data_IF_686889651349
#
_entry.id   IF_686889651349
#
_cell.length_a   1.000
_cell.length_b   1.000
_cell.length_c   1.000
_cell.angle_alpha   90.00
_cell.angle_beta   90.00
_cell.angle_gamma   90.00
#
_symmetry.space_group_name_H-M   'P 1'
#
loop_
_entity.id
_entity.type
_entity.pdbx_description
1 polymer ?
#
# COMPACT_ATOMS: atom_id res chain seq x y z
N UNK A 1 30.60 25.61 21.48
CA UNK A 1 28.86 25.10 21.38
C UNK A 1 28.74 24.97 20.44
N UNK A 2 29.23 25.50 19.23
CA UNK A 2 29.17 25.56 17.46
C UNK A 2 29.47 24.70 17.00
N UNK A 3 30.26 23.95 17.53
CA UNK A 3 30.71 22.27 17.19
C UNK A 3 29.97 21.40 17.81
N UNK A 4 28.87 21.60 18.02
CA UNK A 4 27.84 20.54 18.75
C UNK A 4 26.41 20.81 18.25
N UNK A 5 26.55 22.19 18.32
CA UNK A 5 24.60 22.53 17.65
C UNK A 5 24.79 23.28 16.43
N UNK A 6 23.62 22.86 15.70
CA UNK A 6 23.21 23.45 14.38
C UNK A 6 22.86 25.17 15.19
N UNK A 7 22.78 26.02 13.98
CA UNK A 7 22.20 27.13 14.08
C UNK A 7 20.55 26.92 13.85
N UNK A 8 19.85 27.48 14.66
CA UNK A 8 18.34 27.48 14.62
C UNK A 8 17.84 28.16 13.39
N UNK A 9 16.90 27.29 13.01
CA UNK A 9 15.94 27.68 12.18
C UNK A 9 14.38 27.79 12.37
N UNK A 10 13.64 28.89 11.63
CA UNK A 10 12.37 28.63 12.32
C UNK A 10 11.39 27.36 11.68
N UNK A 11 12.10 26.77 10.99
CA UNK A 11 11.66 25.34 10.65
C UNK A 11 12.25 23.85 11.81
N UNK A 12 12.52 24.37 12.61
CA UNK A 12 13.72 23.66 13.73
C UNK A 12 12.21 23.71 14.75
N UNK A 13 11.71 24.61 14.52
CA UNK A 13 10.80 24.89 16.41
C UNK A 13 9.58 24.23 15.53
N UNK A 14 8.90 23.39 15.68
CA UNK A 14 8.06 22.68 15.60
C UNK A 14 8.10 21.46 16.74
N UNK A 15 6.27 21.01 16.48
CA UNK A 15 6.28 20.01 17.88
C UNK A 15 6.72 18.33 17.01
N UNK A 16 6.57 17.54 18.23
CA UNK A 16 7.36 16.25 17.80
C UNK A 16 6.46 15.86 16.89
N UNK A 17 5.04 16.02 17.41
CA UNK A 17 3.93 15.26 16.23
C UNK A 17 3.42 16.91 15.53
N UNK A 18 3.63 17.26 14.34
CA UNK A 18 2.93 18.62 14.36
C UNK A 18 1.62 17.78 12.99
N UNK A 19 0.68 17.65 13.19
CA UNK A 19 0.17 16.92 12.67
C UNK A 19 -0.30 18.13 11.24
N UNK A 20 0.27 19.11 10.48
CA UNK A 20 0.62 19.81 9.44
C UNK A 20 -0.14 19.54 8.27
N UNK A 21 -1.25 19.71 8.28
CA UNK A 21 -2.49 19.33 7.19
C UNK A 21 -1.53 19.59 5.60
N UNK A 22 -1.53 18.60 5.36
CA UNK A 22 -0.67 18.49 3.68
C UNK A 22 0.80 17.14 3.68
N UNK A 23 1.71 17.56 4.84
CA UNK A 23 2.60 16.58 4.35
C UNK A 23 2.00 15.22 5.33
N UNK A 24 2.23 14.21 4.05
CA UNK A 24 2.41 12.83 4.35
C UNK A 24 3.39 12.49 5.67
N UNK A 25 2.08 11.17 6.39
CA UNK A 25 2.80 10.81 7.30
C UNK A 25 4.07 10.01 7.36
N UNK A 26 4.47 9.84 6.08
CA UNK A 26 5.89 9.33 5.83
C UNK A 26 6.96 9.86 5.89
N UNK A 27 6.82 11.20 5.15
CA UNK A 27 7.85 12.57 5.25
C UNK A 27 8.04 12.80 6.43
N UNK A 28 7.41 12.83 7.79
CA UNK A 28 7.60 14.02 8.70
C UNK A 28 8.96 13.09 9.54
N UNK A 29 9.79 14.30 9.24
CA UNK A 29 11.05 14.18 9.85
C UNK A 29 11.44 14.62 11.53
N UNK A 30 11.76 14.10 12.17
CA UNK A 30 11.67 14.71 13.91
C UNK A 30 12.76 16.40 13.79
N UNK A 31 12.97 17.03 14.52
CA UNK A 31 13.89 17.99 13.97
C UNK A 31 14.78 17.92 15.32
N UNK A 32 15.96 18.43 14.62
CA UNK A 32 17.48 17.83 15.56
C UNK A 32 17.19 18.31 17.35
N UNK A 33 16.33 19.47 17.22
CA UNK A 33 16.34 19.55 18.58
C UNK A 33 15.78 18.27 19.75
N UNK A 34 14.86 17.80 19.14
CA UNK A 34 14.70 16.20 19.86
C UNK A 34 15.63 15.40 20.50
N UNK A 35 16.88 15.25 18.99
CA UNK A 35 17.76 14.45 19.66
C UNK A 35 18.64 14.81 20.69
N UNK A 36 19.20 16.29 20.67
CA UNK A 36 19.93 16.92 21.66
C UNK A 36 19.14 16.71 23.23
N UNK A 37 18.07 16.03 23.40
CA UNK A 37 17.66 15.98 24.82
C UNK A 37 18.38 14.85 25.70
N UNK A 38 19.28 13.90 24.97
CA UNK A 38 20.17 13.16 25.74
C UNK A 38 21.58 13.83 26.27
N UNK A 39 21.76 15.23 26.40
CA UNK A 39 22.85 15.75 26.86
C UNK A 39 22.55 16.19 28.22
N UNK A 40 21.73 16.31 29.07
CA UNK A 40 21.01 16.54 30.22
C UNK A 40 20.21 15.58 30.85
N UNK A 41 19.71 16.32 32.10
CA UNK A 41 18.68 15.71 32.88
C UNK A 41 17.35 16.25 31.77
N UNK A 42 16.94 15.47 31.60
CA UNK A 42 15.63 15.50 30.40
C UNK A 42 14.21 15.60 31.58
N UNK A 43 13.49 16.78 31.90
CA UNK A 43 12.22 16.32 32.44
C UNK A 43 11.57 15.27 31.95
N UNK A 44 10.68 15.02 32.75
CA UNK A 44 10.69 13.73 32.85
C UNK A 44 8.94 13.64 32.10
N UNK A 45 8.77 14.93 31.65
CA UNK A 45 7.63 14.93 30.77
C UNK A 45 7.91 14.69 28.86
N UNK A 46 9.44 15.39 29.02
CA UNK A 46 9.76 15.22 27.32
C UNK A 46 9.59 13.85 26.96
N UNK A 47 10.49 12.79 27.97
CA UNK A 47 11.12 11.29 27.59
C UNK A 47 9.42 10.79 27.66
N UNK A 48 8.21 11.33 28.02
CA UNK A 48 7.08 10.59 27.87
C UNK A 48 6.22 11.27 26.44
N UNK A 49 6.79 12.20 26.26
CA UNK A 49 6.30 12.63 25.21
C UNK A 49 6.98 11.84 23.89
N UNK A 50 8.25 11.99 24.05
CA UNK A 50 8.99 10.88 23.19
C UNK A 50 8.40 9.47 23.42
N UNK A 51 8.71 8.81 23.63
CA UNK A 51 7.64 7.41 24.48
C UNK A 51 6.53 7.17 23.58
N UNK A 52 5.38 8.02 23.90
CA UNK A 52 4.08 8.33 23.49
C UNK A 52 4.64 7.95 21.75
N UNK A 53 5.19 9.33 20.76
CA UNK A 53 5.82 9.35 19.55
C UNK A 53 5.99 7.90 19.22
N UNK A 54 6.71 7.54 19.89
CA UNK A 54 7.65 6.36 19.49
C UNK A 54 6.67 5.04 19.31
N UNK A 55 6.09 4.99 20.25
CA UNK A 55 4.55 3.94 20.38
C UNK A 55 3.61 4.42 19.04
N UNK A 56 3.29 5.58 18.71
CA UNK A 56 2.78 5.41 17.32
C UNK A 56 3.03 5.41 16.10
N UNK A 57 4.24 5.84 16.51
CA UNK A 57 5.43 5.17 15.18
C UNK A 57 5.38 3.91 15.04
N UNK A 58 5.52 2.80 16.31
CA UNK A 58 5.79 1.51 15.84
C UNK A 58 4.45 1.08 15.57
N UNK A 59 3.22 1.62 16.43
CA UNK A 59 1.99 1.19 15.72
C UNK A 59 1.73 1.44 14.46
N UNK A 60 2.35 2.84 13.27
CA UNK A 60 1.78 2.79 12.58
C UNK A 60 2.57 1.83 11.36
N UNK A 61 4.31 1.66 11.51
CA UNK A 61 4.65 0.43 11.14
C UNK A 61 4.44 -0.65 11.05
N UNK A 62 3.64 -1.11 12.10
CA UNK A 62 3.03 -2.33 12.20
C UNK A 62 1.85 -2.77 11.15
N UNK A 63 1.10 -1.49 11.10
CA UNK A 63 -0.21 -1.68 10.38
C UNK A 63 0.20 -1.37 8.75
N UNK A 64 1.18 -0.63 8.55
CA UNK A 64 1.70 -0.34 7.23
C UNK A 64 2.15 -2.27 6.85
N UNK A 65 3.14 -3.13 7.67
CA UNK A 65 3.51 -4.46 7.34
C UNK A 65 2.29 -5.02 7.32
N UNK A 66 1.15 -4.67 7.86
CA UNK A 66 0.14 -5.74 7.54
C UNK A 66 -1.10 -5.55 6.44
N UNK A 67 -0.53 -4.14 6.16
CA UNK A 67 -1.68 -3.16 4.70
C UNK A 67 -0.48 -4.01 3.59
N UNK A 68 0.85 -4.21 3.52
CA UNK A 68 1.51 -4.54 2.21
C UNK A 68 1.19 -6.03 2.49
N UNK A 69 1.22 -6.65 3.48
CA UNK A 69 1.23 -8.23 3.18
C UNK A 69 -0.29 -8.71 2.76
N UNK A 70 -1.31 -7.81 3.40
CA UNK A 70 -3.11 -8.23 2.58
C UNK A 70 -2.75 -7.56 1.08
N UNK A 71 -2.52 -6.71 0.48
CA UNK A 71 -2.28 -6.24 -0.59
C UNK A 71 -1.70 -7.38 -1.35
N UNK A 72 -0.43 -7.96 -0.69
CA UNK A 72 0.48 -8.55 -1.40
C UNK A 72 -0.51 -10.32 -2.02
N UNK A 73 -1.20 -10.47 -0.96
CA UNK A 73 -2.15 -11.65 -0.92
C UNK A 73 -3.32 -11.58 -2.09
N UNK A 74 -4.05 -10.17 -1.65
CA UNK A 74 -5.15 -9.68 -2.79
C UNK A 74 -4.41 -9.71 -4.06
N UNK A 75 -3.56 -9.17 -4.44
CA UNK A 75 -2.84 -9.50 -5.99
C UNK A 75 -2.48 -10.77 -6.03
N UNK A 76 -2.10 -11.79 -5.67
CA UNK A 76 -2.41 -13.25 -5.52
C UNK A 76 -3.83 -14.24 -5.64
N UNK A 77 -4.59 -13.01 -5.03
CA UNK A 77 -6.09 -13.75 -5.82
C UNK A 77 -6.68 -13.35 -6.71
N UNK A 78 -6.00 -12.45 -7.36
CA UNK A 78 -6.82 -11.27 -8.47
C UNK A 78 -5.87 -12.16 -9.43
N UNK A 79 -4.92 -12.46 -9.56
CA UNK A 79 -4.25 -13.65 -10.45
C UNK A 79 -5.15 -14.97 -10.63
N UNK A 80 -5.12 -15.54 -9.56
CA UNK A 80 -5.97 -16.76 -9.65
C UNK A 80 -7.16 -16.76 -10.19
N UNK A 81 -7.95 -15.31 -9.58
CA UNK A 81 -9.54 -15.04 -10.18
C UNK A 81 -9.66 -15.08 -11.72
N UNK A 82 -8.51 -14.28 -12.35
CA UNK A 82 -7.93 -14.14 -13.99
C UNK A 82 -7.95 -15.22 -14.68
N UNK A 83 -7.23 -15.95 -13.87
CA UNK A 83 -6.76 -17.34 -14.40
C UNK A 83 -8.01 -18.54 -14.60
N UNK A 84 -8.96 -18.53 -13.28
CA UNK A 84 -10.09 -19.21 -13.41
C UNK A 84 -11.25 -18.68 -14.42
N UNK A 85 -11.14 -17.21 -14.72
CA UNK A 85 -12.26 -16.65 -15.65
C UNK A 85 -11.72 -16.99 -17.19
N UNK A 86 -10.58 -17.21 -17.18
CA UNK A 86 -9.94 -17.20 -18.56
C UNK A 86 -10.16 -18.43 -19.00
N UNK A 87 -10.18 -19.90 -18.14
CA UNK A 87 -10.42 -21.27 -18.05
C UNK A 87 -11.77 -20.97 -18.47
N UNK A 88 -12.80 -20.63 -17.58
CA UNK A 88 -14.38 -20.62 -17.58
C UNK A 88 -14.54 -20.14 -19.29
N UNK A 89 -14.03 -19.21 -19.99
CA UNK A 89 -14.48 -18.09 -21.21
C UNK A 89 -13.49 -19.41 -22.18
N UNK A 90 -12.57 -20.10 -22.06
CA UNK A 90 -12.51 -21.25 -22.90
C UNK A 90 -13.23 -22.50 -22.84
N UNK A 91 -13.51 -22.79 -21.61
CA UNK A 91 -15.03 -23.93 -21.81
C UNK A 91 -16.07 -23.50 -22.37
N UNK A 92 -16.54 -22.28 -22.56
CA UNK A 92 -17.53 -21.49 -22.64
C UNK A 92 -17.49 -21.48 -24.47
N UNK A 93 -16.26 -21.20 -24.80
CA UNK A 93 -15.85 -21.29 -26.01
C UNK A 93 -15.89 -22.65 -27.00
N UNK A 94 -15.59 -23.74 -26.44
CA UNK A 94 -15.55 -25.22 -26.75
C UNK A 94 -17.26 -25.52 -26.61
N UNK A 95 -17.67 -25.29 -25.38
CA UNK A 95 -19.13 -25.69 -25.37
C UNK A 95 -19.76 -25.27 -26.59
N UNK A 96 -19.71 -23.92 -27.07
CA UNK A 96 -20.52 -23.11 -27.54
C UNK A 96 -19.96 -23.66 -29.39
N UNK A 97 -18.93 -24.37 -29.78
CA UNK A 97 -18.21 -25.33 -30.84
C UNK A 97 -18.84 -26.73 -31.01
N UNK A 98 -19.47 -27.13 -29.99
CA UNK A 98 -19.79 -28.90 -29.70
C UNK A 98 -21.27 -28.64 -29.52
N UNK A 99 -21.93 -27.79 -29.04
CA UNK A 99 -23.72 -27.50 -29.00
C UNK A 99 -24.29 -27.11 -30.00
N UNK A 100 -23.65 -26.63 -31.57
CA UNK A 100 -24.24 -25.75 -32.21
C UNK A 100 -24.73 -26.27 -33.56
N UNK A 101 -25.33 -27.25 -34.01
CA UNK A 101 -25.10 -27.88 -35.69
C UNK A 101 -26.05 -26.60 -36.09
N UNK A 102 -26.83 -25.77 -35.42
CA UNK A 102 -27.95 -24.86 -35.71
C UNK A 102 -27.22 -23.40 -35.57
N UNK A 103 -27.10 -23.04 -36.79
CA UNK A 103 -27.36 -21.26 -36.98
C UNK A 103 -25.76 -20.57 -36.03
N UNK A 104 -25.55 -19.41 -37.18
CA UNK A 104 -24.60 -18.57 -37.59
C UNK A 104 -24.61 -17.52 -35.67
N UNK A 105 -25.27 -17.82 -35.31
CA UNK A 105 -24.96 -17.53 -33.63
C UNK A 105 -23.85 -18.00 -32.93
N UNK A 106 -23.76 -19.14 -32.72
CA UNK A 106 -22.86 -20.10 -32.38
C UNK A 106 -21.61 -19.98 -32.30
N UNK A 107 -20.88 -19.39 -33.43
CA UNK A 107 -19.42 -18.52 -33.78
C UNK A 107 -19.06 -17.13 -33.71
N UNK A 108 -20.43 -16.56 -33.42
CA UNK A 108 -20.03 -14.94 -32.74
C UNK A 108 -19.98 -15.29 -31.24
N UNK A 109 -20.73 -16.18 -30.43
CA UNK A 109 -20.90 -16.20 -29.11
C UNK A 109 -19.47 -17.14 -28.57
N UNK A 110 -18.82 -18.18 -29.70
CA UNK A 110 -17.52 -18.28 -29.83
C UNK A 110 -16.10 -17.84 -29.42
N UNK A 111 -16.59 -16.74 -30.63
CA UNK A 111 -15.31 -15.58 -30.93
C UNK A 111 -15.10 -14.99 -30.08
N UNK A 112 -16.42 -14.62 -29.42
CA UNK A 112 -16.67 -13.59 -28.03
C UNK A 112 -16.07 -14.09 -26.79
N UNK A 113 -16.14 -15.30 -26.38
CA UNK A 113 -15.76 -16.37 -25.48
C UNK A 113 -13.96 -16.17 -25.98
N UNK A 114 -13.77 -16.20 -26.77
CA UNK A 114 -12.19 -16.26 -27.00
C UNK A 114 -11.84 -15.00 -26.80
N UNK A 115 -12.21 -13.92 -27.47
CA UNK A 115 -11.84 -12.28 -26.95
C UNK A 115 -11.82 -12.13 -25.64
N UNK A 116 -12.66 -12.73 -24.75
CA UNK A 116 -12.72 -12.46 -23.50
C UNK A 116 -11.45 -13.33 -22.92
N UNK A 117 -10.96 -14.43 -23.13
CA UNK A 117 -10.28 -14.98 -22.05
C UNK A 117 -9.00 -14.20 -22.09
N UNK A 118 -8.78 -13.97 -23.87
CA UNK A 118 -7.26 -13.38 -24.61
C UNK A 118 -7.21 -11.65 -23.56
N UNK A 119 -8.61 -11.28 -23.49
CA UNK A 119 -7.70 -9.82 -22.49
C UNK A 119 -7.69 -10.47 -20.85
N UNK A 120 -8.11 -11.13 -20.17
CA UNK A 120 -8.04 -11.43 -18.91
C UNK A 120 -6.34 -12.15 -18.90
N UNK A 121 -6.26 -13.15 -19.94
CA UNK A 121 -4.87 -13.57 -20.28
C UNK A 121 -3.50 -12.77 -20.13
N UNK A 122 -3.81 -11.50 -20.68
CA UNK A 122 -2.74 -10.31 -20.82
C UNK A 122 -2.63 -9.19 -19.74
N UNK A 123 -3.68 -9.51 -18.76
CA UNK A 123 -2.93 -8.64 -17.63
C UNK A 123 -2.28 -9.25 -16.34
#
# INVERSE_FOLDING_TARGET
WQAHLHVLEDSDVRRIADDEVGISEGNQSMSWIWYLSHLGDVPGGVQECLRIEWCKAHARVHRWREECKLLKVEMDHVKCTLEYETNQWLLHAKSTAEGVALINAGEGAGAYAKCQAAIRSSI
#
